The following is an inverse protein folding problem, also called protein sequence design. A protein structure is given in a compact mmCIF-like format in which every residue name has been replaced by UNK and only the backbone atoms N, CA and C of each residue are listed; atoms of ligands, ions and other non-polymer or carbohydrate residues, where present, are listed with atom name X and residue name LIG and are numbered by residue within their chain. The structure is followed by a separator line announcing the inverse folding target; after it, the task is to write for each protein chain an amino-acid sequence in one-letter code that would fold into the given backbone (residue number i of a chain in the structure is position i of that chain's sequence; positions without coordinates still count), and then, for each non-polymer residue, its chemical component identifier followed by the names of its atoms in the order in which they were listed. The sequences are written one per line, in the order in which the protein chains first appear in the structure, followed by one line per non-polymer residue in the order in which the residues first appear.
data_IF_663234849377
#
_entry.id   IF_663234849377
#
_cell.length_a   1.000
_cell.length_b   1.000
_cell.length_c   1.000
_cell.angle_alpha   90.00
_cell.angle_beta   90.00
_cell.angle_gamma   90.00
#
_symmetry.space_group_name_H-M   'P 1'
#
loop_
_entity.id
_entity.type
_entity.pdbx_description
1 polymer ?
2 non-polymer ?
3 water ?
#
# COMPACT_ATOMS: atom_id res chain seq x y z
N UNK A 5 -16.78 8.52 3.70
CA UNK A 5 -15.53 9.17 3.28
C UNK A 5 -15.45 10.66 3.69
N UNK A 6 -16.18 11.04 4.77
CA UNK A 6 -16.17 12.42 5.29
C UNK A 6 -14.83 12.75 5.97
N UNK A 7 -14.31 13.98 5.75
CA UNK A 7 -13.01 14.39 6.28
C UNK A 7 -13.09 15.37 7.44
N UNK A 8 -12.16 15.24 8.41
CA UNK A 8 -12.07 16.19 9.52
C UNK A 8 -11.38 17.48 9.02
N UNK A 9 -11.45 18.58 9.82
CA UNK A 9 -10.88 19.89 9.48
C UNK A 9 -9.40 19.84 9.04
N UNK A 10 -8.57 19.07 9.77
CA UNK A 10 -7.14 18.90 9.50
C UNK A 10 -6.88 18.20 8.16
N UNK A 11 -7.67 17.17 7.83
CA UNK A 11 -7.52 16.43 6.57
C UNK A 11 -7.88 17.31 5.37
N UNK A 12 -9.01 18.03 5.47
CA UNK A 12 -9.52 18.93 4.42
C UNK A 12 -8.48 20.03 4.05
N UNK A 13 -7.85 20.62 5.07
CA UNK A 13 -6.84 21.67 4.96
C UNK A 13 -5.55 21.16 4.29
N UNK A 14 -5.04 19.96 4.68
CA UNK A 14 -3.84 19.35 4.11
C UNK A 14 -4.02 19.04 2.62
N UNK A 15 -5.22 18.57 2.26
CA UNK A 15 -5.62 18.24 0.91
C UNK A 15 -5.71 19.53 0.07
N UNK A 16 -6.20 20.63 0.68
CA UNK A 16 -6.31 21.96 0.06
C UNK A 16 -4.91 22.55 -0.20
N UNK A 17 -3.98 22.45 0.78
CA UNK A 17 -2.58 22.91 0.67
C UNK A 17 -1.73 22.10 -0.33
N UNK A 18 -2.09 20.82 -0.59
CA UNK A 18 -1.37 19.99 -1.55
C UNK A 18 -1.75 20.43 -2.98
N UNK A 19 -3.05 20.68 -3.22
CA UNK A 19 -3.59 21.10 -4.52
C UNK A 19 -3.10 22.48 -4.94
N UNK A 20 -2.98 23.41 -3.97
CA UNK A 20 -2.49 24.78 -4.17
C UNK A 20 -1.00 24.71 -4.58
N UNK A 21 -0.19 23.81 -3.95
CA UNK A 21 1.21 23.65 -4.30
C UNK A 21 1.31 23.03 -5.71
N UNK A 22 0.48 22.00 -5.98
CA UNK A 22 0.43 21.27 -7.25
C UNK A 22 0.12 22.21 -8.45
N UNK A 23 -0.81 23.17 -8.26
CA UNK A 23 -1.22 24.14 -9.28
C UNK A 23 -0.08 25.06 -9.77
N UNK A 24 0.93 25.28 -8.91
CA UNK A 24 2.10 26.11 -9.17
C UNK A 24 3.21 25.41 -10.00
N UNK A 25 3.20 24.07 -10.07
CA UNK A 25 4.25 23.27 -10.73
C UNK A 25 4.24 23.40 -12.27
N UNK A 26 3.08 23.20 -12.88
CA UNK A 26 2.97 23.24 -14.33
C UNK A 26 3.42 21.94 -14.96
N UNK A 27 3.89 22.00 -16.23
CA UNK A 27 4.33 20.84 -17.00
C UNK A 27 5.63 20.25 -16.47
N UNK A 28 5.62 18.94 -16.17
CA UNK A 28 6.77 18.21 -15.65
C UNK A 28 7.73 17.86 -16.75
N UNK A 29 9.01 18.22 -16.58
CA UNK A 29 10.06 17.99 -17.58
C UNK A 29 11.26 17.34 -16.96
N UNK A 30 11.87 16.41 -17.70
CA UNK A 30 13.03 15.63 -17.26
C UNK A 30 14.15 16.46 -16.63
N UNK A 31 14.59 17.51 -17.33
CA UNK A 31 15.69 18.37 -16.90
C UNK A 31 15.38 19.25 -15.69
N UNK A 32 14.11 19.29 -15.25
CA UNK A 32 13.73 20.09 -14.08
C UNK A 32 13.95 19.38 -12.72
N UNK A 33 14.47 18.14 -12.78
CA UNK A 33 14.69 17.30 -11.60
C UNK A 33 16.15 17.05 -11.23
N UNK A 34 16.43 17.09 -9.93
CA UNK A 34 17.72 16.78 -9.33
C UNK A 34 17.53 15.59 -8.37
N UNK A 35 18.27 14.48 -8.58
CA UNK A 35 18.23 13.29 -7.72
C UNK A 35 18.86 13.58 -6.35
N UNK A 36 18.13 13.26 -5.26
CA UNK A 36 18.61 13.45 -3.87
C UNK A 36 19.16 12.11 -3.36
N UNK A 37 18.35 11.04 -3.44
CA UNK A 37 18.69 9.67 -3.02
C UNK A 37 17.67 8.66 -3.58
N UNK A 38 17.92 7.35 -3.36
CA UNK A 38 17.02 6.30 -3.78
C UNK A 38 16.12 5.92 -2.58
N UNK A 39 14.79 5.80 -2.82
CA UNK A 39 13.80 5.45 -1.80
C UNK A 39 13.45 3.94 -1.75
N UNK A 40 13.34 3.31 -2.92
CA UNK A 40 13.02 1.91 -3.02
C UNK A 40 12.74 1.44 -4.43
N UNK A 41 12.45 0.15 -4.56
CA UNK A 41 12.12 -0.58 -5.79
C UNK A 41 11.34 -1.84 -5.35
N UNK A 42 10.25 -2.20 -6.02
CA UNK A 42 9.67 -1.53 -7.18
C UNK A 42 8.94 -2.50 -8.08
N UNK A 43 7.75 -2.11 -8.56
CA UNK A 43 6.98 -2.92 -9.50
C UNK A 43 7.45 -2.48 -10.89
N UNK A 44 8.55 -3.13 -11.33
CA UNK A 44 9.21 -2.84 -12.59
C UNK A 44 9.92 -1.50 -12.66
N UNK A 45 10.13 -0.87 -11.50
CA UNK A 45 10.78 0.44 -11.41
C UNK A 45 11.53 0.77 -10.13
N UNK A 46 12.23 1.89 -10.14
CA UNK A 46 12.99 2.42 -9.01
C UNK A 46 12.34 3.76 -8.65
N UNK A 47 12.33 4.08 -7.36
CA UNK A 47 11.75 5.31 -6.84
C UNK A 47 12.85 6.14 -6.24
N UNK A 48 13.00 7.36 -6.71
CA UNK A 48 14.02 8.27 -6.18
C UNK A 48 13.38 9.45 -5.47
N UNK A 49 14.06 9.98 -4.46
CA UNK A 49 13.65 11.21 -3.79
C UNK A 49 14.32 12.29 -4.67
N UNK A 50 13.53 13.24 -5.18
CA UNK A 50 14.04 14.25 -6.09
C UNK A 50 13.66 15.65 -5.66
N UNK A 51 14.37 16.63 -6.23
CA UNK A 51 14.05 18.04 -6.06
C UNK A 51 13.49 18.53 -7.42
N UNK A 52 12.31 19.16 -7.41
CA UNK A 52 11.78 19.78 -8.64
C UNK A 52 12.28 21.22 -8.53
N UNK A 53 13.45 21.49 -9.15
CA UNK A 53 14.23 22.73 -9.09
C UNK A 53 13.41 24.03 -9.30
N UNK A 54 12.53 24.16 -10.34
CA UNK A 54 11.79 25.43 -10.49
C UNK A 54 10.85 25.79 -9.32
N UNK A 55 10.05 24.82 -8.82
CA UNK A 55 9.11 25.05 -7.72
C UNK A 55 9.72 24.85 -6.34
N UNK A 56 10.90 24.23 -6.26
CA UNK A 56 11.58 23.94 -5.00
C UNK A 56 10.95 22.80 -4.19
N UNK A 57 9.97 22.09 -4.79
CA UNK A 57 9.25 20.96 -4.18
C UNK A 57 10.04 19.66 -4.23
N UNK A 58 10.15 18.98 -3.08
CA UNK A 58 10.74 17.66 -2.94
C UNK A 58 9.60 16.69 -3.31
N UNK A 59 9.86 15.75 -4.22
CA UNK A 59 8.89 14.75 -4.70
C UNK A 59 9.54 13.37 -4.68
N UNK A 60 8.72 12.32 -4.92
CA UNK A 60 9.17 10.94 -5.13
C UNK A 60 8.96 10.70 -6.64
N UNK A 61 10.00 10.27 -7.33
CA UNK A 61 9.90 10.05 -8.75
C UNK A 61 10.11 8.57 -9.05
N UNK A 62 9.08 7.92 -9.61
CA UNK A 62 9.14 6.51 -9.99
C UNK A 62 9.53 6.44 -11.47
N UNK A 63 10.63 5.72 -11.77
CA UNK A 63 11.13 5.56 -13.14
C UNK A 63 10.95 4.12 -13.59
N UNK A 64 10.17 3.92 -14.66
CA UNK A 64 9.92 2.60 -15.26
C UNK A 64 10.63 2.57 -16.62
N UNK A 65 11.69 1.76 -16.77
CA UNK A 65 12.37 1.68 -18.07
C UNK A 65 11.57 0.81 -19.05
N UNK A 66 11.12 1.45 -20.13
CA UNK A 66 10.34 0.82 -21.19
C UNK A 66 10.72 1.38 -22.55
N UNK A 67 11.22 0.50 -23.44
CA UNK A 67 11.61 0.88 -24.81
C UNK A 67 10.44 0.56 -25.74
N UNK A 68 9.65 1.61 -26.07
CA UNK A 68 8.45 1.48 -26.91
C UNK A 68 8.27 2.68 -27.83
N UNK A 69 7.54 2.47 -28.95
CA UNK A 69 7.25 3.48 -29.98
C UNK A 69 6.44 4.69 -29.43
N UNK A 70 6.57 5.92 -30.02
CA UNK A 70 5.81 7.08 -29.49
C UNK A 70 4.30 6.88 -29.32
N UNK A 71 3.70 6.02 -30.16
CA UNK A 71 2.28 5.66 -30.18
C UNK A 71 1.80 5.11 -28.82
N UNK A 72 2.52 4.10 -28.29
CA UNK A 72 2.22 3.42 -27.03
C UNK A 72 2.41 4.34 -25.81
N UNK A 73 3.53 5.10 -25.73
CA UNK A 73 3.80 5.97 -24.59
C UNK A 73 2.81 7.14 -24.46
N UNK A 74 2.31 7.68 -25.59
CA UNK A 74 1.32 8.78 -25.57
C UNK A 74 0.01 8.36 -24.93
N UNK A 75 -0.40 7.09 -25.14
CA UNK A 75 -1.61 6.48 -24.58
C UNK A 75 -1.40 6.19 -23.09
N UNK A 76 -0.21 5.66 -22.71
CA UNK A 76 0.16 5.39 -21.32
C UNK A 76 0.05 6.68 -20.49
N UNK A 77 0.66 7.78 -20.98
CA UNK A 77 0.62 9.09 -20.32
C UNK A 77 -0.84 9.58 -20.17
N UNK A 78 -1.66 9.50 -21.25
CA UNK A 78 -3.08 9.86 -21.21
C UNK A 78 -3.89 9.01 -20.22
N UNK A 79 -3.56 7.69 -20.11
CA UNK A 79 -4.19 6.76 -19.16
C UNK A 79 -3.80 7.07 -17.69
N UNK A 80 -2.59 7.62 -17.45
CA UNK A 80 -2.12 7.98 -16.10
C UNK A 80 -2.71 9.28 -15.58
N UNK A 81 -3.33 10.08 -16.48
CA UNK A 81 -3.98 11.36 -16.15
C UNK A 81 -5.12 11.22 -15.14
N UNK A 82 -5.73 10.01 -15.06
CA UNK A 82 -6.80 9.60 -14.12
C UNK A 82 -6.35 9.85 -12.66
N UNK A 83 -5.04 9.77 -12.40
CA UNK A 83 -4.42 9.96 -11.10
C UNK A 83 -4.51 11.40 -10.57
N UNK A 84 -4.80 12.40 -11.45
CA UNK A 84 -5.00 13.81 -11.07
C UNK A 84 -6.36 13.98 -10.35
N UNK A 85 -7.29 13.04 -10.57
CA UNK A 85 -8.63 13.03 -9.99
C UNK A 85 -8.72 12.38 -8.60
N UNK A 86 -7.71 11.55 -8.22
CA UNK A 86 -7.71 10.86 -6.93
C UNK A 86 -7.23 11.77 -5.80
N UNK A 87 -8.16 12.35 -5.04
CA UNK A 87 -7.79 13.23 -3.94
C UNK A 87 -8.39 12.74 -2.64
N UNK A 88 -7.56 12.06 -1.85
CA UNK A 88 -7.95 11.47 -0.58
C UNK A 88 -6.79 11.48 0.42
N UNK A 89 -7.04 11.65 1.74
CA UNK A 89 -5.93 11.57 2.72
C UNK A 89 -5.28 10.16 2.82
N UNK A 90 -5.89 9.16 2.15
CA UNK A 90 -5.47 7.75 2.16
C UNK A 90 -4.84 7.28 0.85
N UNK A 91 -4.66 8.23 -0.11
CA UNK A 91 -4.07 7.97 -1.43
C UNK A 91 -2.93 8.96 -1.61
N UNK A 92 -1.73 8.45 -1.93
CA UNK A 92 -0.55 9.30 -2.09
C UNK A 92 -0.79 10.33 -3.23
N UNK A 93 -0.37 11.56 -2.96
CA UNK A 93 -0.51 12.65 -3.92
C UNK A 93 0.24 12.39 -5.22
N UNK A 94 -0.35 12.84 -6.32
CA UNK A 94 0.18 12.67 -7.66
C UNK A 94 0.45 14.04 -8.26
N UNK A 95 1.66 14.24 -8.83
CA UNK A 95 2.02 15.50 -9.48
C UNK A 95 1.86 15.48 -10.98
N UNK A 96 2.16 14.34 -11.60
CA UNK A 96 2.09 14.18 -13.05
C UNK A 96 2.97 13.05 -13.55
N UNK A 97 2.83 12.74 -14.85
CA UNK A 97 3.59 11.69 -15.54
C UNK A 97 4.05 12.16 -16.90
N UNK A 98 5.25 11.69 -17.30
CA UNK A 98 5.87 12.05 -18.57
C UNK A 98 6.83 10.94 -19.00
N UNK A 99 7.28 11.00 -20.26
CA UNK A 99 8.21 10.04 -20.84
C UNK A 99 9.46 10.82 -21.26
N UNK A 100 10.64 10.19 -21.07
CA UNK A 100 11.92 10.79 -21.42
C UNK A 100 12.97 9.72 -21.54
N UNK A 101 13.62 9.66 -22.72
CA UNK A 101 14.72 8.75 -23.12
C UNK A 101 14.57 7.29 -22.59
N UNK A 102 13.55 6.60 -23.08
CA UNK A 102 13.28 5.20 -22.75
C UNK A 102 12.64 4.92 -21.41
N UNK A 103 12.21 5.96 -20.65
CA UNK A 103 11.62 5.68 -19.34
C UNK A 103 10.41 6.55 -19.01
N UNK A 104 9.41 5.94 -18.36
CA UNK A 104 8.20 6.61 -17.90
C UNK A 104 8.50 7.11 -16.48
N UNK A 105 8.11 8.36 -16.19
CA UNK A 105 8.27 8.94 -14.86
C UNK A 105 6.93 9.22 -14.21
N UNK A 106 6.74 8.77 -12.95
CA UNK A 106 5.52 9.05 -12.20
C UNK A 106 5.97 9.85 -10.99
N UNK A 107 5.49 11.08 -10.89
CA UNK A 107 5.88 12.00 -9.83
C UNK A 107 4.80 12.14 -8.83
N UNK A 108 5.17 11.90 -7.58
CA UNK A 108 4.21 11.89 -6.52
C UNK A 108 4.75 12.52 -5.25
N UNK A 109 3.86 12.67 -4.27
CA UNK A 109 4.16 13.17 -2.93
C UNK A 109 5.21 12.27 -2.27
N UNK A 110 6.18 12.87 -1.56
CA UNK A 110 7.22 12.12 -0.86
C UNK A 110 6.75 11.80 0.56
N UNK A 111 6.79 10.50 0.94
CA UNK A 111 6.38 10.02 2.27
C UNK A 111 7.66 9.67 3.01
N UNK A 112 8.07 10.50 3.98
CA UNK A 112 9.37 10.37 4.66
C UNK A 112 9.56 9.16 5.57
N UNK A 113 8.47 8.43 5.87
CA UNK A 113 8.55 7.21 6.66
C UNK A 113 8.73 5.97 5.79
N UNK A 114 8.69 6.15 4.47
CA UNK A 114 8.81 5.07 3.49
C UNK A 114 7.62 4.12 3.49
N UNK A 115 7.83 2.88 3.06
CA UNK A 115 6.79 1.87 3.03
C UNK A 115 6.80 0.98 4.29
N UNK A 116 5.68 0.29 4.58
CA UNK A 116 5.60 -0.57 5.77
C UNK A 116 6.46 -1.84 5.66
N UNK A 117 6.92 -2.25 4.45
CA UNK A 117 7.86 -3.38 4.42
C UNK A 117 9.22 -2.94 5.03
N UNK A 118 9.63 -1.67 4.78
CA UNK A 118 10.87 -1.08 5.31
C UNK A 118 10.74 -0.78 6.79
N UNK A 119 9.53 -0.33 7.21
CA UNK A 119 9.27 -0.03 8.63
C UNK A 119 9.32 -1.37 9.37
N UNK A 120 8.72 -2.43 8.78
CA UNK A 120 8.71 -3.77 9.38
C UNK A 120 10.15 -4.35 9.60
N UNK A 121 11.06 -4.19 8.62
CA UNK A 121 12.47 -4.60 8.72
C UNK A 121 13.17 -3.96 9.93
N UNK A 122 12.96 -2.65 10.14
CA UNK A 122 13.51 -1.90 11.27
C UNK A 122 12.91 -2.35 12.59
N UNK A 123 11.58 -2.20 12.73
CA UNK A 123 10.80 -2.50 13.94
C UNK A 123 10.84 -3.96 14.40
N UNK A 124 10.93 -4.90 13.46
CA UNK A 124 10.88 -6.32 13.79
C UNK A 124 9.44 -6.83 13.69
N UNK A 125 8.54 -6.23 14.46
CA UNK A 125 7.11 -6.48 14.41
C UNK A 125 6.36 -5.22 14.83
N UNK A 126 5.18 -5.02 14.25
CA UNK A 126 4.39 -3.82 14.49
C UNK A 126 3.28 -4.08 15.52
N UNK A 127 3.14 -3.22 16.57
CA UNK A 127 2.07 -3.49 17.58
C UNK A 127 0.65 -3.37 17.02
N UNK A 128 -0.25 -4.15 17.62
CA UNK A 128 -1.68 -4.23 17.34
C UNK A 128 -2.36 -2.86 17.23
N UNK A 129 -2.11 -1.95 18.20
CA UNK A 129 -2.72 -0.61 18.18
C UNK A 129 -2.31 0.18 16.94
N UNK A 130 -1.03 0.07 16.52
CA UNK A 130 -0.52 0.69 15.28
C UNK A 130 -1.19 0.02 14.05
N UNK A 131 -1.38 -1.32 14.10
CA UNK A 131 -2.02 -2.06 13.00
C UNK A 131 -3.51 -1.73 12.86
N UNK A 132 -4.14 -1.30 13.96
CA UNK A 132 -5.50 -0.79 13.97
C UNK A 132 -5.62 0.46 13.11
N UNK A 133 -4.67 1.39 13.26
CA UNK A 133 -4.64 2.63 12.46
C UNK A 133 -4.36 2.35 11.00
N UNK A 134 -3.45 1.40 10.72
CA UNK A 134 -3.12 0.94 9.36
C UNK A 134 -4.36 0.31 8.69
N UNK A 135 -5.12 -0.51 9.43
CA UNK A 135 -6.33 -1.16 8.91
C UNK A 135 -7.36 -0.13 8.46
N UNK A 136 -7.64 0.91 9.28
CA UNK A 136 -8.57 2.00 8.99
C UNK A 136 -8.16 2.71 7.69
N UNK A 137 -6.87 3.09 7.56
CA UNK A 137 -6.37 3.79 6.39
C UNK A 137 -6.49 2.97 5.12
N UNK A 138 -6.20 1.66 5.20
CA UNK A 138 -6.33 0.76 4.04
C UNK A 138 -7.82 0.59 3.66
N UNK A 139 -8.71 0.33 4.65
CA UNK A 139 -10.15 0.19 4.35
C UNK A 139 -10.71 1.49 3.67
N UNK A 140 -10.35 2.67 4.24
CA UNK A 140 -10.78 4.00 3.76
C UNK A 140 -10.21 4.32 2.38
N UNK A 141 -8.97 3.92 2.10
CA UNK A 141 -8.34 4.08 0.80
C UNK A 141 -9.02 3.22 -0.25
N UNK A 142 -9.25 1.93 0.08
CA UNK A 142 -9.96 1.00 -0.82
C UNK A 142 -11.41 1.46 -1.09
N UNK A 143 -12.09 2.00 -0.05
CA UNK A 143 -13.46 2.54 -0.18
C UNK A 143 -13.48 3.74 -1.14
N UNK A 144 -12.51 4.66 -0.98
CA UNK A 144 -12.39 5.82 -1.85
C UNK A 144 -12.23 5.45 -3.31
N UNK A 145 -11.28 4.53 -3.59
CA UNK A 145 -10.99 4.08 -4.95
C UNK A 145 -12.19 3.43 -5.64
N UNK A 146 -12.93 2.62 -4.90
CA UNK A 146 -14.12 1.94 -5.41
C UNK A 146 -15.30 2.93 -5.58
N UNK A 147 -15.64 3.71 -4.55
CA UNK A 147 -16.78 4.64 -4.59
C UNK A 147 -16.62 5.81 -5.56
N UNK A 148 -15.50 6.53 -5.48
CA UNK A 148 -15.30 7.72 -6.30
C UNK A 148 -14.75 7.47 -7.70
N UNK A 149 -14.07 6.34 -7.95
CA UNK A 149 -13.46 6.13 -9.26
C UNK A 149 -13.76 4.78 -9.92
N UNK A 150 -14.57 3.92 -9.28
CA UNK A 150 -14.92 2.58 -9.76
C UNK A 150 -13.68 1.74 -10.13
N UNK A 151 -12.62 1.85 -9.31
CA UNK A 151 -11.40 1.09 -9.52
C UNK A 151 -10.98 0.34 -8.24
N UNK A 152 -10.28 -0.76 -8.42
CA UNK A 152 -9.79 -1.50 -7.27
C UNK A 152 -8.29 -1.45 -7.29
N UNK A 153 -7.67 -1.57 -6.11
CA UNK A 153 -6.22 -1.47 -5.99
C UNK A 153 -5.47 -2.53 -6.80
N UNK A 154 -5.82 -3.83 -6.59
CA UNK A 154 -5.26 -5.03 -7.24
C UNK A 154 -3.86 -5.43 -6.73
N UNK A 155 -3.19 -4.59 -5.89
CA UNK A 155 -1.86 -4.93 -5.41
C UNK A 155 -1.59 -4.42 -3.97
N UNK A 156 -2.46 -4.81 -3.03
CA UNK A 156 -2.28 -4.48 -1.63
C UNK A 156 -1.19 -5.40 -1.08
N UNK A 157 -0.20 -4.80 -0.39
CA UNK A 157 0.93 -5.50 0.23
C UNK A 157 1.68 -4.50 1.12
N UNK A 158 2.54 -4.92 2.08
CA UNK A 158 3.21 -3.92 2.96
C UNK A 158 4.07 -2.88 2.25
N UNK A 159 4.70 -3.26 1.11
CA UNK A 159 5.52 -2.32 0.34
C UNK A 159 4.71 -1.26 -0.39
N UNK A 160 3.37 -1.46 -0.56
CA UNK A 160 2.49 -0.48 -1.21
C UNK A 160 1.69 0.36 -0.21
N UNK A 161 2.11 0.36 1.07
CA UNK A 161 1.51 1.17 2.13
C UNK A 161 2.59 2.12 2.64
N UNK A 162 2.40 3.42 2.41
CA UNK A 162 3.36 4.47 2.77
C UNK A 162 2.94 5.20 4.00
N UNK A 163 3.93 5.60 4.80
CA UNK A 163 3.74 6.31 6.07
C UNK A 163 4.61 7.58 6.16
N UNK A 164 4.20 8.56 6.97
CA UNK A 164 4.99 9.78 7.10
C UNK A 164 5.01 10.27 8.56
N UNK A 165 5.94 11.20 8.85
CA UNK A 165 6.15 11.81 10.16
C UNK A 165 4.99 12.65 10.68
N UNK A 166 3.95 12.92 9.85
CA UNK A 166 2.71 13.62 10.27
C UNK A 166 1.63 12.58 10.71
N UNK A 167 2.01 11.31 10.75
CA UNK A 167 1.14 10.20 11.13
C UNK A 167 0.15 9.76 10.07
N UNK A 168 0.44 10.06 8.80
CA UNK A 168 -0.42 9.68 7.68
C UNK A 168 0.01 8.32 7.12
N UNK A 169 -0.97 7.55 6.65
CA UNK A 169 -0.83 6.21 6.08
C UNK A 169 -1.60 6.27 4.77
N UNK A 170 -0.93 5.96 3.66
CA UNK A 170 -1.50 6.09 2.31
C UNK A 170 -1.14 4.93 1.41
N UNK A 171 -2.04 4.60 0.49
CA UNK A 171 -1.82 3.57 -0.52
C UNK A 171 -1.15 4.15 -1.76
N UNK A 172 -0.31 3.35 -2.40
CA UNK A 172 0.33 3.72 -3.66
C UNK A 172 0.29 2.52 -4.63
N UNK A 173 0.68 2.74 -5.89
CA UNK A 173 0.86 1.74 -6.95
C UNK A 173 -0.40 0.84 -7.23
N UNK A 174 -1.51 1.49 -7.55
CA UNK A 174 -2.73 0.81 -7.98
C UNK A 174 -2.80 1.05 -9.49
N UNK A 175 -2.86 -0.02 -10.27
CA UNK A 175 -2.89 0.02 -11.74
C UNK A 175 -4.07 0.78 -12.32
N UNK A 176 -3.79 1.79 -13.15
CA UNK A 176 -4.84 2.61 -13.75
C UNK A 176 -4.73 2.63 -15.30
N UNK A 177 -3.57 2.17 -15.82
CA UNK A 177 -3.24 2.12 -17.24
C UNK A 177 -3.10 0.66 -17.73
N UNK A 178 -4.01 0.26 -18.62
CA UNK A 178 -4.02 -1.07 -19.24
C UNK A 178 -2.81 -1.27 -20.12
N UNK A 179 -2.49 -0.26 -20.96
CA UNK A 179 -1.33 -0.27 -21.86
C UNK A 179 0.00 -0.40 -21.14
N UNK A 180 0.17 0.28 -19.98
CA UNK A 180 1.40 0.20 -19.17
C UNK A 180 1.62 -1.23 -18.61
N UNK A 181 0.53 -1.89 -18.14
CA UNK A 181 0.62 -3.27 -17.62
C UNK A 181 0.97 -4.25 -18.77
N UNK A 182 0.30 -4.09 -19.95
CA UNK A 182 0.52 -4.92 -21.14
C UNK A 182 1.97 -4.84 -21.64
N UNK A 183 2.53 -3.60 -21.69
CA UNK A 183 3.90 -3.32 -22.11
C UNK A 183 4.97 -3.90 -21.17
N UNK A 184 4.60 -4.13 -19.90
CA UNK A 184 5.48 -4.70 -18.86
C UNK A 184 5.41 -6.24 -18.78
N UNK A 185 4.33 -6.85 -19.33
CA UNK A 185 4.13 -8.30 -19.33
N UNK A 190 5.89 -8.37 -10.70
CA UNK A 190 5.59 -8.26 -9.26
C UNK A 190 5.16 -9.56 -8.60
N UNK A 191 5.42 -9.70 -7.28
CA UNK A 191 5.10 -10.94 -6.54
C UNK A 191 3.58 -11.22 -6.47
N UNK A 192 3.23 -12.51 -6.52
CA UNK A 192 1.85 -13.00 -6.44
C UNK A 192 1.56 -13.61 -5.06
N UNK A 193 2.54 -13.55 -4.15
CA UNK A 193 2.44 -14.09 -2.79
C UNK A 193 1.34 -13.42 -1.90
N UNK A 194 0.81 -12.24 -2.30
CA UNK A 194 -0.29 -11.60 -1.56
C UNK A 194 -1.64 -11.73 -2.27
N UNK A 195 -1.69 -12.51 -3.38
CA UNK A 195 -2.93 -12.69 -4.12
C UNK A 195 -3.86 -13.69 -3.46
N UNK A 196 -5.15 -13.40 -3.50
CA UNK A 196 -6.21 -14.22 -2.93
C UNK A 196 -6.30 -15.59 -3.63
N UNK A 197 -6.86 -16.64 -2.99
CA UNK A 197 -6.98 -17.95 -3.68
C UNK A 197 -7.77 -17.89 -4.98
N UNK A 198 -8.88 -17.11 -5.03
CA UNK A 198 -9.73 -16.98 -6.21
C UNK A 198 -9.01 -16.32 -7.39
N UNK A 199 -8.07 -15.37 -7.12
CA UNK A 199 -7.24 -14.73 -8.16
C UNK A 199 -6.19 -15.69 -8.71
N UNK A 200 -5.59 -16.54 -7.84
CA UNK A 200 -4.59 -17.54 -8.26
C UNK A 200 -5.22 -18.72 -9.06
N UNK A 201 -6.55 -18.88 -8.97
CA UNK A 201 -7.34 -19.93 -9.63
C UNK A 201 -8.00 -19.36 -10.90
N UNK A 202 -7.66 -18.11 -11.24
CA UNK A 202 -8.17 -17.37 -12.39
C UNK A 202 -9.67 -17.13 -12.40
N UNK A 203 -10.35 -17.29 -11.24
CA UNK A 203 -11.82 -17.15 -11.14
C UNK A 203 -12.27 -15.70 -10.85
N UNK A 204 -13.56 -15.57 -10.44
CA UNK A 204 -14.29 -14.34 -10.11
C UNK A 204 -13.57 -13.50 -9.05
N UNK A 205 -13.10 -12.30 -9.44
CA UNK A 205 -12.41 -11.45 -8.47
C UNK A 205 -12.89 -9.99 -8.50
N UNK A 206 -13.25 -9.52 -7.31
CA UNK A 206 -13.72 -8.16 -7.04
C UNK A 206 -12.78 -7.51 -6.03
N UNK A 207 -13.29 -6.50 -5.30
CA UNK A 207 -12.61 -5.78 -4.22
C UNK A 207 -12.31 -6.77 -3.05
N UNK A 208 -12.98 -7.94 -3.05
CA UNK A 208 -12.81 -9.00 -2.06
C UNK A 208 -11.38 -9.57 -2.07
N UNK A 209 -10.69 -9.55 -3.22
CA UNK A 209 -9.32 -10.03 -3.34
C UNK A 209 -8.32 -9.09 -2.67
N UNK A 210 -8.65 -7.78 -2.59
CA UNK A 210 -7.85 -6.77 -1.91
C UNK A 210 -7.99 -6.91 -0.39
N UNK A 211 -9.15 -7.36 0.09
CA UNK A 211 -9.40 -7.60 1.52
C UNK A 211 -8.54 -8.74 2.01
N UNK A 212 -8.41 -9.80 1.18
CA UNK A 212 -7.55 -10.95 1.48
C UNK A 212 -6.10 -10.46 1.63
N UNK A 213 -5.63 -9.62 0.68
CA UNK A 213 -4.25 -9.10 0.65
C UNK A 213 -3.96 -8.25 1.91
N UNK A 214 -4.97 -7.46 2.35
CA UNK A 214 -4.87 -6.67 3.55
C UNK A 214 -4.71 -7.56 4.78
N UNK A 215 -5.57 -8.57 4.94
CA UNK A 215 -5.51 -9.51 6.06
C UNK A 215 -4.17 -10.20 6.17
N UNK A 216 -3.63 -10.63 5.01
CA UNK A 216 -2.34 -11.31 4.90
C UNK A 216 -1.17 -10.38 5.30
N UNK A 217 -1.22 -9.11 4.84
CA UNK A 217 -0.24 -8.05 5.15
C UNK A 217 -0.24 -7.77 6.65
N UNK A 218 -1.44 -7.72 7.27
CA UNK A 218 -1.60 -7.47 8.70
C UNK A 218 -0.95 -8.58 9.55
N UNK A 219 -1.16 -9.86 9.19
CA UNK A 219 -0.58 -11.02 9.89
C UNK A 219 0.94 -10.94 9.79
N UNK A 220 1.47 -10.70 8.58
CA UNK A 220 2.92 -10.56 8.39
C UNK A 220 3.53 -9.48 9.31
N UNK A 221 2.91 -8.28 9.37
CA UNK A 221 3.38 -7.15 10.18
C UNK A 221 3.26 -7.41 11.69
N UNK A 222 2.20 -8.15 12.10
CA UNK A 222 1.99 -8.50 13.51
C UNK A 222 3.02 -9.51 14.02
N UNK A 223 3.37 -10.51 13.19
CA UNK A 223 4.27 -11.56 13.62
C UNK A 223 5.73 -11.25 13.24
N UNK A 224 5.94 -10.44 12.21
CA UNK A 224 7.26 -10.02 11.73
C UNK A 224 7.86 -10.99 10.74
N UNK A 225 7.02 -11.73 10.03
CA UNK A 225 7.48 -12.75 9.07
C UNK A 225 6.35 -12.94 8.04
N UNK A 226 6.69 -13.21 6.75
CA UNK A 226 5.67 -13.56 5.74
C UNK A 226 4.98 -14.82 6.32
N UNK A 227 3.63 -14.89 6.46
CA UNK A 227 3.03 -15.98 7.28
C UNK A 227 2.76 -17.35 6.65
N UNK A 228 3.21 -17.60 5.40
CA UNK A 228 3.01 -18.89 4.72
C UNK A 228 4.39 -19.54 4.46
N UNK A 229 4.66 -20.78 4.95
CA UNK A 229 3.77 -21.68 5.73
C UNK A 229 3.69 -21.21 7.18
N UNK A 230 2.71 -21.66 8.01
CA UNK A 230 2.63 -21.18 9.40
C UNK A 230 3.87 -21.49 10.24
N UNK A 231 4.22 -20.62 11.24
CA UNK A 231 5.36 -20.94 12.10
C UNK A 231 5.04 -22.10 13.03
N UNK A 232 6.06 -22.91 13.34
CA UNK A 232 5.95 -24.05 14.25
C UNK A 232 5.83 -23.55 15.70
N UNK A 233 5.37 -24.42 16.64
CA UNK A 233 5.20 -24.08 18.06
C UNK A 233 6.49 -23.55 18.74
N UNK A 234 7.66 -23.93 18.18
CA UNK A 234 8.98 -23.52 18.67
C UNK A 234 9.43 -22.19 18.06
N UNK A 235 8.93 -21.86 16.84
CA UNK A 235 9.24 -20.60 16.15
C UNK A 235 8.52 -19.44 16.85
N UNK A 236 7.25 -19.67 17.27
CA UNK A 236 6.42 -18.72 18.00
C UNK A 236 6.94 -18.52 19.42
N UNK A 237 7.50 -19.59 20.03
CA UNK A 237 8.11 -19.61 21.37
C UNK A 237 9.37 -18.73 21.40
N UNK A 238 10.11 -18.69 20.27
CA UNK A 238 11.29 -17.87 20.08
C UNK A 238 10.87 -16.39 19.95
N UNK A 239 9.82 -16.13 19.13
CA UNK A 239 9.29 -14.80 18.82
C UNK A 239 8.59 -14.06 19.96
N UNK A 240 7.67 -14.74 20.67
CA UNK A 240 6.87 -14.10 21.70
C UNK A 240 7.13 -14.60 23.14
N UNK A 241 7.77 -15.77 23.27
CA UNK A 241 8.08 -16.38 24.56
C UNK A 241 6.95 -17.23 25.13
N UNK A 242 5.99 -17.65 24.28
CA UNK A 242 4.85 -18.48 24.69
N UNK A 272 13.35 -24.54 2.23
CA UNK A 272 12.55 -23.37 1.85
C UNK A 272 11.46 -23.64 0.80
N UNK A 273 10.46 -22.75 0.75
CA UNK A 273 9.35 -22.88 -0.18
C UNK A 273 9.55 -22.00 -1.43
N UNK A 274 9.55 -22.64 -2.61
CA UNK A 274 9.63 -21.93 -3.90
C UNK A 274 8.29 -21.25 -4.12
N UNK A 275 8.28 -20.13 -4.86
CA UNK A 275 7.08 -19.34 -5.13
C UNK A 275 5.91 -20.22 -5.68
N UNK A 276 6.19 -21.22 -6.54
CA UNK A 276 5.14 -22.09 -7.08
C UNK A 276 4.49 -22.99 -6.01
N UNK A 277 5.29 -23.45 -5.05
CA UNK A 277 4.85 -24.28 -3.92
C UNK A 277 3.97 -23.47 -2.97
N UNK A 278 4.36 -22.22 -2.77
CA UNK A 278 3.70 -21.23 -1.93
C UNK A 278 2.31 -20.90 -2.52
N UNK A 279 2.22 -20.61 -3.85
CA UNK A 279 0.94 -20.29 -4.50
C UNK A 279 -0.01 -21.49 -4.46
N UNK A 280 0.52 -22.71 -4.54
CA UNK A 280 -0.28 -23.92 -4.43
C UNK A 280 -0.80 -24.08 -2.99
N UNK A 281 0.06 -23.74 -1.97
CA UNK A 281 -0.28 -23.75 -0.54
C UNK A 281 -1.43 -22.77 -0.25
N UNK A 282 -1.37 -21.53 -0.79
CA UNK A 282 -2.44 -20.51 -0.65
C UNK A 282 -3.79 -21.07 -1.18
N UNK A 283 -3.78 -21.72 -2.36
CA UNK A 283 -5.02 -22.26 -2.97
C UNK A 283 -5.57 -23.48 -2.22
N UNK A 284 -4.69 -24.38 -1.80
CA UNK A 284 -5.11 -25.68 -1.26
C UNK A 284 -5.09 -25.87 0.25
N UNK A 285 -4.43 -24.99 1.04
CA UNK A 285 -4.38 -25.17 2.49
C UNK A 285 -5.24 -24.17 3.29
N UNK A 286 -5.57 -24.45 4.58
CA UNK A 286 -6.36 -23.46 5.36
C UNK A 286 -5.62 -22.13 5.48
N UNK A 287 -6.35 -21.00 5.57
CA UNK A 287 -5.68 -19.71 5.60
C UNK A 287 -4.85 -19.46 6.86
N UNK A 288 -3.82 -18.59 6.76
CA UNK A 288 -3.01 -18.27 7.94
C UNK A 288 -3.85 -17.53 9.00
N UNK A 289 -3.35 -17.50 10.23
CA UNK A 289 -4.02 -16.82 11.32
C UNK A 289 -2.99 -16.30 12.31
N UNK A 290 -3.39 -15.37 13.17
CA UNK A 290 -2.53 -14.86 14.23
C UNK A 290 -2.38 -15.91 15.32
N UNK A 291 -1.20 -16.00 15.99
CA UNK A 291 -1.10 -16.89 17.16
C UNK A 291 -2.02 -16.39 18.29
N UNK A 292 -2.55 -17.32 19.08
CA UNK A 292 -3.43 -16.92 20.17
C UNK A 292 -2.65 -16.59 21.44
N UNK A 293 -3.30 -15.85 22.33
CA UNK A 293 -2.75 -15.43 23.62
C UNK A 293 -1.61 -14.43 23.54
N UNK A 294 -1.55 -13.67 22.45
CA UNK A 294 -0.56 -12.64 22.13
C UNK A 294 -1.31 -11.40 21.60
N UNK A 295 -2.42 -11.62 20.86
CA UNK A 295 -3.20 -10.56 20.23
C UNK A 295 -4.58 -10.61 20.79
N UNK A 296 -5.32 -9.46 20.76
CA UNK A 296 -6.68 -9.49 21.29
C UNK A 296 -7.55 -10.37 20.36
N UNK A 297 -8.66 -10.86 20.87
CA UNK A 297 -9.61 -11.70 20.13
C UNK A 297 -10.30 -10.92 19.05
N UNK A 298 -10.44 -9.60 19.24
CA UNK A 298 -11.03 -8.73 18.21
C UNK A 298 -10.10 -8.57 17.02
N UNK A 299 -8.80 -8.46 17.25
CA UNK A 299 -7.83 -8.38 16.15
C UNK A 299 -7.78 -9.73 15.45
N UNK A 300 -7.79 -10.84 16.21
CA UNK A 300 -7.82 -12.19 15.62
C UNK A 300 -9.07 -12.41 14.77
N UNK A 301 -10.25 -12.01 15.28
CA UNK A 301 -11.49 -12.18 14.54
C UNK A 301 -11.48 -11.37 13.24
N UNK A 302 -10.93 -10.14 13.30
CA UNK A 302 -10.78 -9.21 12.18
C UNK A 302 -9.95 -9.81 11.05
N UNK A 303 -8.73 -10.33 11.35
CA UNK A 303 -7.89 -10.94 10.30
C UNK A 303 -8.52 -12.24 9.73
N UNK A 304 -9.23 -13.05 10.57
CA UNK A 304 -9.91 -14.28 10.12
C UNK A 304 -11.02 -14.00 9.11
N UNK A 305 -11.76 -12.90 9.30
CA UNK A 305 -12.84 -12.47 8.42
C UNK A 305 -12.31 -11.94 7.04
N UNK A 306 -11.07 -11.43 7.02
CA UNK A 306 -10.37 -10.94 5.82
C UNK A 306 -9.85 -12.16 5.05
N UNK A 307 -9.49 -13.25 5.78
CA UNK A 307 -8.80 -14.38 5.19
C UNK A 307 -9.66 -15.66 4.96
N UNK A 308 -10.99 -15.53 4.97
CA UNK A 308 -11.87 -16.63 4.61
C UNK A 308 -11.65 -16.85 3.08
N UNK A 309 -11.26 -18.09 2.69
CA UNK A 309 -10.97 -18.48 1.30
C UNK A 309 -12.13 -18.23 0.33
N UNK A 310 -13.38 -18.39 0.77
CA UNK A 310 -14.54 -18.16 -0.08
C UNK A 310 -14.80 -16.65 -0.21
N UNK A 311 -14.64 -16.02 -1.39
CA UNK A 311 -14.86 -14.55 -1.50
C UNK A 311 -16.25 -14.07 -1.08
N UNK A 312 -17.27 -14.96 -1.06
CA UNK A 312 -18.64 -14.61 -0.66
C UNK A 312 -18.82 -14.59 0.86
N UNK A 313 -18.16 -15.52 1.58
CA UNK A 313 -18.21 -15.55 3.03
C UNK A 313 -17.30 -14.45 3.66
N UNK A 314 -16.14 -14.13 2.97
CA UNK A 314 -15.17 -13.10 3.36
C UNK A 314 -15.87 -11.77 3.55
N UNK A 315 -15.52 -11.02 4.62
CA UNK A 315 -16.15 -9.72 4.90
C UNK A 315 -15.89 -8.72 3.79
N UNK A 316 -16.82 -7.79 3.61
CA UNK A 316 -16.69 -6.75 2.59
C UNK A 316 -16.26 -5.46 3.25
N UNK A 318 -17.77 -2.64 3.80
CA UNK A 318 -18.83 -2.06 4.64
C UNK A 318 -18.87 -2.77 6.00
N UNK A 319 -18.70 -4.10 5.99
CA UNK A 319 -18.72 -4.90 7.20
C UNK A 319 -17.44 -4.70 8.01
N UNK A 320 -16.29 -4.51 7.32
CA UNK A 320 -15.02 -4.27 8.01
C UNK A 320 -15.00 -2.94 8.72
N UNK A 321 -15.58 -1.90 8.13
CA UNK A 321 -15.67 -0.55 8.70
C UNK A 321 -16.37 -0.49 10.07
N UNK A 322 -17.35 -1.41 10.32
CA UNK A 322 -18.10 -1.49 11.58
C UNK A 322 -17.69 -2.72 12.45
N UNK A 323 -16.57 -3.38 12.09
CA UNK A 323 -16.06 -4.52 12.87
C UNK A 323 -15.54 -3.96 14.21
N UNK A 324 -15.73 -4.72 15.30
CA UNK A 324 -15.30 -4.40 16.66
C UNK A 324 -13.85 -3.92 16.75
N UNK A 325 -12.94 -4.54 15.97
CA UNK A 325 -11.52 -4.14 15.97
C UNK A 325 -11.38 -2.71 15.41
N UNK A 326 -12.12 -2.39 14.34
CA UNK A 326 -12.07 -1.08 13.70
C UNK A 326 -12.68 0.01 14.58
N UNK A 327 -13.87 -0.25 15.18
CA UNK A 327 -14.52 0.71 16.07
C UNK A 327 -13.67 1.00 17.29
N UNK A 328 -13.05 -0.04 17.89
CA UNK A 328 -12.16 0.13 19.05
C UNK A 328 -10.90 0.95 18.66
N UNK A 329 -10.28 0.64 17.51
CA UNK A 329 -9.10 1.36 17.01
C UNK A 329 -9.38 2.81 16.69
N UNK A 330 -10.56 3.11 16.11
CA UNK A 330 -10.94 4.50 15.80
C UNK A 330 -11.08 5.37 17.06
N UNK A 331 -11.54 4.79 18.17
CA UNK A 331 -11.69 5.49 19.45
C UNK A 331 -10.36 5.57 20.22
N UNK A 332 -9.39 4.71 19.88
CA UNK A 332 -8.08 4.73 20.55
C UNK A 332 -7.31 5.96 20.11
N UNK A 333 -6.60 6.56 21.06
CA UNK A 333 -5.79 7.74 20.77
C UNK A 333 -4.36 7.27 20.70
N UNK A 334 -3.97 6.84 19.50
CA UNK A 334 -2.67 6.24 19.26
C UNK A 334 -1.75 7.27 18.60
N UNK A 335 -0.58 7.50 19.21
CA UNK A 335 0.37 8.44 18.61
C UNK A 335 1.24 7.68 17.59
N UNK A 336 0.71 7.53 16.38
CA UNK A 336 1.34 6.84 15.27
C UNK A 336 2.65 7.54 14.83
N UNK A 337 2.62 8.87 14.64
CA UNK A 337 3.79 9.66 14.24
C UNK A 337 4.94 9.49 15.24
N UNK A 338 4.61 9.56 16.54
CA UNK A 338 5.55 9.37 17.64
C UNK A 338 6.15 7.99 17.61
N UNK A 339 5.30 6.92 17.55
CA UNK A 339 5.77 5.53 17.49
C UNK A 339 6.69 5.35 16.30
N UNK A 340 6.30 5.88 15.13
CA UNK A 340 7.05 5.76 13.89
C UNK A 340 8.42 6.45 13.94
N UNK A 341 8.48 7.69 14.42
CA UNK A 341 9.74 8.45 14.50
C UNK A 341 10.76 7.80 15.43
N UNK A 342 10.31 7.32 16.60
CA UNK A 342 11.13 6.57 17.57
C UNK A 342 11.67 5.24 17.00
N UNK A 343 10.83 4.51 16.27
CA UNK A 343 11.14 3.18 15.73
C UNK A 343 12.14 3.20 14.57
N UNK A 344 12.02 4.17 13.66
CA UNK A 344 12.89 4.20 12.48
C UNK A 344 13.99 5.28 12.62
N UNK A 345 13.96 6.03 13.72
CA UNK A 345 14.93 7.08 14.00
C UNK A 345 14.80 8.32 13.13
N UNK A 346 13.55 8.73 12.80
CA UNK A 346 13.29 9.93 12.01
C UNK A 346 13.66 11.15 12.87
N UNK A 347 14.88 11.68 12.68
CA UNK A 347 15.41 12.83 13.43
#
# INVERSE_FOLDING_TARGET
GLEELELDEQQRKRLEAFLTQKQKVGELKDDDFEKISELGAGNGGVVFKVSHKPSGLVMARKLIHLEIKPAIRNQIIRELQVLHECNSPYIVGFYGAFYSDGEISICMEHMDGGSLDQVLKKAGRIPEQILGKVSIAVIKGLTYLREKHKIMHRDVKPSNILVNSRGEIKLCDFGVSGQLIDSMANSFVGTRSYMSPERLQGTHYSVQSDIWSMGLSLVEMAVGRYPIPPPDAKELELMFGCQVEGDAAETPPRPRTPGRPLNKKGMDSRPPMAIFELLDYIVNEPPPKLPSGVFSLEFQDFVNKCLIKNPAERADLKQLMVHAFIKRSDAEEVDFAGWLCSTIGLNQ
#
